data_IF_296070967643
#
_entry.id   IF_296070967643
#
_cell.length_a   1.000
_cell.length_b   1.000
_cell.length_c   1.000
_cell.angle_alpha   90.00
_cell.angle_beta   90.00
_cell.angle_gamma   90.00
#
_symmetry.space_group_name_H-M   'P 1'
#
loop_
_entity.id
_entity.type
_entity.pdbx_description
1 polymer ?
#
# COMPACT_ATOMS: atom_id res chain seq x y z
N UNK A 1 -16.50 25.49 5.59
CA UNK A 1 -16.24 24.88 4.09
C UNK A 1 -16.62 23.59 4.78
N UNK A 2 -15.44 22.98 4.58
CA UNK A 2 -15.66 21.30 4.80
C UNK A 2 -17.02 20.70 5.03
N UNK A 3 -17.35 21.59 6.79
CA UNK A 3 -19.07 21.01 7.12
C UNK A 3 -20.12 21.31 5.88
N UNK A 4 -20.30 21.71 5.25
CA UNK A 4 -20.95 22.18 4.45
C UNK A 4 -21.47 21.58 3.16
N UNK A 5 -19.58 21.27 2.46
CA UNK A 5 -19.89 20.03 1.26
C UNK A 5 -19.89 18.63 1.62
N UNK A 6 -19.91 18.55 2.63
CA UNK A 6 -20.14 16.88 3.50
C UNK A 6 -21.69 16.91 3.24
N UNK A 7 -22.20 17.66 3.95
CA UNK A 7 -23.95 18.28 4.07
C UNK A 7 -24.39 18.23 2.61
N UNK A 8 -23.84 18.87 1.84
CA UNK A 8 -24.70 18.60 -0.29
C UNK A 8 -23.86 17.64 -0.15
N UNK A 9 -23.05 16.87 0.02
CA UNK A 9 -22.88 15.22 -0.60
C UNK A 9 -23.91 14.38 -0.21
N UNK A 10 -24.10 14.50 1.01
CA UNK A 10 -24.95 13.18 1.51
C UNK A 10 -26.60 13.92 1.51
N UNK A 11 -26.55 14.63 0.73
CA UNK A 11 -28.13 15.26 0.65
C UNK A 11 -28.44 15.24 -1.29
N UNK A 12 -27.26 14.59 -1.73
CA UNK A 12 -27.82 14.48 -3.45
C UNK A 12 -27.59 15.72 -4.09
N UNK A 13 -27.50 17.05 -3.54
CA UNK A 13 -27.47 18.15 -3.88
C UNK A 13 -26.33 18.65 -5.20
N UNK A 14 -25.62 17.45 -5.27
CA UNK A 14 -24.49 17.30 -6.56
C UNK A 14 -25.50 16.71 -7.79
N UNK A 15 -25.16 16.98 -8.87
CA UNK A 15 -25.44 16.34 -10.19
C UNK A 15 -25.47 15.33 -10.56
N UNK A 16 -25.47 14.59 -10.32
CA UNK A 16 -25.34 12.55 -10.87
C UNK A 16 -24.47 12.13 -11.52
N UNK A 17 -24.16 13.11 -12.53
CA UNK A 17 -23.37 13.04 -13.63
C UNK A 17 -22.96 14.03 -13.80
N UNK A 18 -21.66 14.09 -14.94
CA UNK A 18 -21.27 15.48 -15.15
C UNK A 18 -21.60 15.50 -16.51
N UNK A 19 -22.78 16.70 -16.76
CA UNK A 19 -22.97 17.13 -18.03
C UNK A 19 -21.84 17.85 -18.82
N UNK A 20 -21.65 17.27 -19.85
CA UNK A 20 -21.05 17.93 -20.82
C UNK A 20 -21.33 18.87 -21.98
N UNK A 21 -21.05 20.41 -21.59
CA UNK A 21 -21.62 21.56 -21.91
C UNK A 21 -20.48 21.79 -23.37
N UNK A 22 -20.99 22.39 -24.43
CA UNK A 22 -20.52 22.71 -25.10
C UNK A 22 -20.34 24.03 -25.39
N UNK A 23 -19.29 24.95 -25.04
CA UNK A 23 -19.24 26.13 -25.62
C UNK A 23 -18.70 26.21 -26.61
N UNK A 24 -19.35 26.92 -27.95
CA UNK A 24 -18.77 27.10 -29.09
C UNK A 24 -18.05 28.58 -29.23
N UNK A 25 -16.65 28.64 -28.88
CA UNK A 25 -15.77 29.83 -29.59
C UNK A 25 -14.73 29.24 -30.02
N UNK A 26 -14.35 29.68 -31.22
CA UNK A 26 -13.94 29.58 -32.54
C UNK A 26 -12.39 28.98 -32.31
N UNK A 27 -12.19 27.38 -32.93
CA UNK A 27 -11.12 26.77 -32.73
C UNK A 27 -10.35 25.94 -31.93
N UNK A 28 -11.27 25.68 -30.41
CA UNK A 28 -11.23 24.98 -29.67
C UNK A 28 -12.83 24.05 -29.12
N UNK A 29 -13.08 22.84 -29.08
CA UNK A 29 -13.87 22.36 -28.60
C UNK A 29 -13.40 21.86 -26.97
N UNK A 30 -13.58 22.89 -26.15
CA UNK A 30 -13.42 22.70 -24.95
C UNK A 30 -14.92 21.59 -24.42
N UNK A 31 -14.78 20.16 -23.68
CA UNK A 31 -15.70 19.52 -22.72
C UNK A 31 -15.15 20.23 -21.45
N UNK A 32 -15.89 21.22 -20.84
CA UNK A 32 -15.90 21.66 -19.81
C UNK A 32 -17.08 20.38 -18.71
N UNK A 33 -16.57 20.34 -17.96
CA UNK A 33 -17.00 19.28 -16.92
C UNK A 33 -17.84 19.99 -15.69
N UNK A 34 -18.83 20.94 -15.96
CA UNK A 34 -19.34 21.56 -14.78
C UNK A 34 -20.14 20.69 -13.18
N UNK A 35 -20.04 20.89 -12.48
CA UNK A 35 -20.81 20.16 -11.78
C UNK A 35 -21.47 21.43 -10.62
N UNK A 36 -22.84 21.73 -10.85
CA UNK A 36 -23.36 22.79 -10.04
C UNK A 36 -23.64 22.22 -8.63
N UNK A 37 -23.58 23.23 -7.78
CA UNK A 37 -24.51 22.98 -6.77
C UNK A 37 -26.03 23.58 -6.68
N UNK A 38 -26.80 22.91 -6.59
CA UNK A 38 -28.73 22.91 -7.05
C UNK A 38 -28.89 24.16 -6.05
N UNK A 39 -28.03 24.51 -4.96
CA UNK A 39 -28.07 25.01 -3.98
C UNK A 39 -28.47 26.66 -3.73
N UNK A 40 -28.75 27.39 -3.13
CA UNK A 40 -28.84 28.99 -3.08
C UNK A 40 -27.28 29.86 -2.73
N UNK A 41 -26.63 28.62 -2.41
CA UNK A 41 -25.55 29.15 -1.62
C UNK A 41 -24.32 30.04 -2.54
N UNK A 42 -24.59 29.97 -3.69
CA UNK A 42 -23.95 30.77 -4.62
C UNK A 42 -22.10 30.33 -4.89
N UNK A 43 -21.48 29.38 -4.10
CA UNK A 43 -20.29 29.47 -4.17
C UNK A 43 -19.94 29.29 -5.50
N UNK A 44 -18.58 29.57 -5.65
CA UNK A 44 -17.60 28.85 -7.01
C UNK A 44 -16.87 27.88 -7.03
N UNK A 45 -16.79 26.98 -7.80
CA UNK A 45 -16.55 25.50 -7.94
C UNK A 45 -15.25 25.49 -6.96
N UNK A 46 -15.06 24.52 -5.98
CA UNK A 46 -13.68 24.45 -5.34
C UNK A 46 -12.99 23.40 -6.18
N UNK A 47 -13.66 23.06 -6.81
CA UNK A 47 -12.54 21.85 -8.13
C UNK A 47 -11.07 22.61 -8.62
N UNK A 48 -11.00 23.97 -8.83
CA UNK A 48 -9.79 24.65 -9.14
C UNK A 48 -8.48 24.50 -8.48
N UNK A 49 -8.91 24.46 -6.56
CA UNK A 49 -7.80 24.24 -5.88
C UNK A 49 -7.58 22.43 -5.62
N UNK A 50 -8.16 21.98 -6.18
CA UNK A 50 -8.24 20.10 -5.59
C UNK A 50 -7.49 19.15 -7.37
N UNK A 51 -7.49 20.10 -8.54
CA UNK A 51 -6.74 19.35 -9.51
C UNK A 51 -5.46 20.80 -9.99
N UNK A 52 -4.29 20.31 -9.98
CA UNK A 52 -3.33 21.09 -10.37
C UNK A 52 -3.35 21.67 -11.59
N UNK A 53 -3.77 22.88 -12.21
CA UNK A 53 -3.71 23.08 -13.57
C UNK A 53 -2.80 23.84 -14.02
N UNK A 54 -1.62 23.11 -14.81
CA UNK A 54 -0.86 23.95 -15.82
C UNK A 54 -1.22 23.51 -17.11
N UNK A 55 -1.68 24.79 -17.23
CA UNK A 55 -2.06 24.95 -18.89
C UNK A 55 -0.76 25.10 -19.92
N UNK A 56 -0.27 24.21 -20.40
CA UNK A 56 0.45 23.86 -22.15
C UNK A 56 -0.42 22.56 -22.69
N UNK A 57 -1.34 22.81 -23.11
CA UNK A 57 -1.16 21.33 -24.33
C UNK A 57 -2.48 20.77 -23.71
N UNK A 58 -3.36 20.82 -23.29
CA UNK A 58 -4.59 20.08 -23.96
C UNK A 58 -5.34 18.99 -23.52
N UNK A 59 -4.99 18.32 -22.48
CA UNK A 59 -5.10 17.39 -21.94
C UNK A 59 -5.00 17.36 -20.51
N UNK A 60 -6.25 17.66 -19.61
CA UNK A 60 -6.86 17.50 -18.17
C UNK A 60 -6.90 15.97 -18.02
N UNK A 61 -5.37 15.14 -17.61
CA UNK A 61 -5.40 14.30 -16.77
C UNK A 61 -5.52 14.66 -15.70
N UNK A 62 -6.22 14.66 -14.89
CA UNK A 62 -6.33 14.80 -13.21
C UNK A 62 -5.50 13.75 -12.57
N UNK A 63 -4.48 13.89 -12.40
CA UNK A 63 -3.79 12.46 -11.93
C UNK A 63 -4.33 12.33 -10.52
N UNK A 64 -4.76 12.74 -9.94
CA UNK A 64 -5.63 12.46 -8.62
C UNK A 64 -6.81 11.76 -9.08
N UNK A 65 -7.47 11.83 -9.77
CA UNK A 65 -8.59 10.73 -10.27
C UNK A 65 -8.29 9.44 -10.40
N UNK A 66 -7.04 9.05 -11.36
CA UNK A 66 -6.26 7.88 -11.78
C UNK A 66 -5.22 7.47 -10.66
N UNK A 67 -5.50 7.96 -9.29
CA UNK A 67 -4.49 7.90 -7.97
C UNK A 67 -4.69 6.72 -7.28
N UNK A 68 -5.61 5.29 -7.89
CA UNK A 68 -6.03 4.40 -7.38
C UNK A 68 -7.22 3.42 -8.49
N UNK A 69 -6.94 2.23 -7.85
CA UNK A 69 -8.47 1.79 -8.78
C UNK A 69 -9.68 1.58 -7.61
N UNK A 70 -10.50 2.06 -8.26
CA UNK A 70 -12.23 2.06 -7.90
C UNK A 70 -12.87 1.18 -7.64
N UNK A 71 -12.55 -0.71 -8.65
CA UNK A 71 -13.58 -1.03 -8.14
C UNK A 71 -12.54 -1.83 -7.22
N UNK A 72 -11.25 -2.01 -6.93
CA UNK A 72 -10.84 -2.86 -6.31
C UNK A 72 -10.88 -2.16 -5.10
N UNK A 73 -10.91 -0.60 -4.37
CA UNK A 73 -10.99 0.12 -3.95
C UNK A 73 -12.43 -0.26 -2.90
N UNK A 74 -13.62 -0.35 -3.89
CA UNK A 74 -14.93 -1.01 -3.65
C UNK A 74 -15.01 -2.08 -2.80
N UNK A 75 -13.64 -3.27 -3.86
CA UNK A 75 -13.95 -4.94 -2.88
C UNK A 75 -13.29 -4.67 -2.19
N UNK A 76 -12.04 -3.95 -1.65
CA UNK A 76 -11.71 -4.80 -0.55
C UNK A 76 -11.72 -3.95 0.22
N UNK A 77 -12.32 -2.86 0.17
CA UNK A 77 -13.01 -1.80 1.49
C UNK A 77 -11.35 -0.78 1.49
N UNK A 78 -10.69 -0.88 0.86
CA UNK A 78 -9.50 -0.51 1.15
C UNK A 78 -8.87 0.33 -0.17
N UNK A 79 -8.30 1.56 -0.31
CA UNK A 79 -8.04 2.81 -0.88
C UNK A 79 -6.61 2.51 -0.70
N UNK A 80 -6.01 2.11 -2.00
CA UNK A 80 -4.57 1.48 -2.78
C UNK A 80 -4.11 2.24 -3.41
N UNK A 81 -3.09 2.87 -3.20
CA UNK A 81 -2.13 4.32 -4.32
C UNK A 81 -1.73 3.30 -5.48
N UNK A 82 -1.68 4.14 -6.86
CA UNK A 82 -1.40 3.40 -7.97
C UNK A 82 -0.04 3.68 -7.88
N UNK A 83 1.07 3.00 -8.45
CA UNK A 83 2.33 3.91 -8.53
C UNK A 83 2.95 4.60 -9.29
N UNK A 84 3.80 5.48 -8.42
CA UNK A 84 3.83 6.86 -8.87
C UNK A 84 3.35 7.73 -8.24
N UNK A 85 2.06 7.67 -7.84
CA UNK A 85 1.61 8.89 -7.02
C UNK A 85 1.91 8.96 -5.68
N UNK A 86 2.49 8.27 -4.65
CA UNK A 86 2.98 8.81 -3.11
C UNK A 86 4.94 8.03 -3.28
N UNK A 87 5.73 8.97 -3.70
CA UNK A 87 6.61 7.99 -3.49
C UNK A 87 6.79 7.43 -2.30
N UNK A 88 6.49 8.40 -1.17
CA UNK A 88 6.77 7.36 0.46
C UNK A 88 6.08 6.19 0.72
N UNK A 89 4.90 5.87 -0.03
CA UNK A 89 3.99 4.45 -0.18
C UNK A 89 4.83 3.56 -1.37
N UNK A 90 4.87 3.97 -2.35
CA UNK A 90 5.38 3.04 -3.22
C UNK A 90 7.35 2.50 -2.60
N UNK A 91 8.25 3.24 -2.03
CA UNK A 91 9.50 3.04 -1.22
C UNK A 91 8.95 2.27 0.20
N UNK A 92 8.02 1.99 0.95
CA UNK A 92 8.00 1.69 1.62
C UNK A 92 7.58 0.33 1.30
N UNK A 93 6.66 0.43 -0.16
CA UNK A 93 6.35 -1.44 -0.43
C UNK A 93 7.95 -1.99 -1.16
N UNK A 94 8.44 -0.87 -1.90
CA UNK A 94 9.65 -1.63 -1.78
C UNK A 94 10.77 -2.31 -1.42
N UNK A 95 10.97 -1.69 -0.12
CA UNK A 95 11.80 -1.88 1.20
C UNK A 95 11.40 -3.07 1.45
N UNK A 96 9.87 -3.35 1.49
CA UNK A 96 9.28 -4.79 2.07
C UNK A 96 9.47 -5.67 1.13
N UNK A 97 9.59 -5.70 0.34
CA UNK A 97 9.61 -6.52 -1.26
C UNK A 97 11.36 -7.35 -1.09
N UNK A 98 12.53 -6.39 -0.66
CA UNK A 98 13.46 -6.29 -0.55
C UNK A 98 13.81 -7.05 0.84
N UNK A 99 13.08 -6.67 1.71
CA UNK A 99 13.82 -7.52 3.00
C UNK A 99 12.99 -8.96 2.57
N UNK A 100 11.59 -9.33 2.19
CA UNK A 100 11.09 -10.52 2.28
C UNK A 100 12.22 -11.71 1.38
N UNK A 101 12.78 -10.84 0.13
CA UNK A 101 13.80 -11.60 -0.36
C UNK A 101 15.04 -12.02 0.45
N UNK A 102 15.94 -10.70 0.95
CA UNK A 102 16.78 -10.66 2.03
C UNK A 102 16.06 -12.25 3.43
N UNK A 103 15.12 -12.55 3.46
CA UNK A 103 14.60 -13.26 4.56
C UNK A 103 14.61 -14.76 3.75
N UNK A 104 14.17 -15.07 1.92
CA UNK A 104 14.11 -15.87 1.44
C UNK A 104 15.76 -16.70 1.40
N UNK A 105 16.39 -15.48 0.38
CA UNK A 105 17.91 -16.07 0.46
C UNK A 105 18.30 -16.52 2.05
N UNK A 106 18.09 -16.08 3.02
CA UNK A 106 18.82 -16.21 3.95
C UNK A 106 18.58 -17.57 4.95
N UNK A 107 17.00 -17.70 4.72
CA UNK A 107 16.59 -19.53 4.86
C UNK A 107 17.50 -20.39 4.20
N UNK A 108 17.84 -20.31 2.33
CA UNK A 108 18.78 -21.09 1.54
C UNK A 108 19.96 -21.15 2.10
N UNK A 109 20.82 -20.04 2.38
CA UNK A 109 21.70 -19.92 3.29
C UNK A 109 21.39 -21.11 4.75
N UNK A 110 20.71 -20.65 5.29
CA UNK A 110 20.82 -21.81 6.54
C UNK A 110 20.58 -22.88 6.44
N UNK A 111 19.97 -23.50 5.24
CA UNK A 111 19.16 -24.39 5.03
C UNK A 111 20.71 -25.61 4.13
N UNK A 112 21.32 -24.62 3.87
CA UNK A 112 22.68 -24.97 3.12
C UNK A 112 23.99 -25.18 4.31
N UNK A 113 23.75 -24.34 5.13
CA UNK A 113 24.64 -24.53 6.58
C UNK A 113 24.55 -25.63 7.83
N UNK A 114 23.31 -26.13 7.80
CA UNK A 114 22.96 -27.10 8.59
C UNK A 114 22.68 -28.48 7.69
N UNK A 115 22.91 -27.84 6.16
CA UNK A 115 22.57 -29.63 5.58
C UNK A 115 21.13 -29.81 5.51
N UNK A 116 20.24 -28.95 5.53
CA UNK A 116 18.75 -29.50 6.36
C UNK A 116 18.18 -28.70 5.01
N UNK A 117 17.38 -29.38 4.24
CA UNK A 117 16.25 -28.98 3.03
C UNK A 117 15.51 -28.73 3.17
N UNK A 118 14.69 -29.54 4.21
CA UNK A 118 13.17 -29.57 5.15
C UNK A 118 13.50 -28.70 5.81
N UNK A 119 14.06 -27.77 6.40
CA UNK A 119 13.86 -26.09 6.87
C UNK A 119 13.28 -25.22 6.18
N UNK A 120 12.14 -24.81 6.99
CA UNK A 120 10.87 -23.81 6.63
C UNK A 120 10.69 -22.56 7.68
N UNK A 121 10.57 -21.42 6.76
CA UNK A 121 10.18 -20.51 7.99
C UNK A 121 8.79 -20.76 8.28
N UNK A 122 8.03 -20.76 9.31
CA UNK A 122 6.88 -20.72 10.33
C UNK A 122 6.62 -19.42 11.39
N UNK A 123 5.52 -19.38 11.24
CA UNK A 123 4.37 -18.40 12.35
C UNK A 123 4.17 -17.29 11.81
N UNK A 124 3.12 -16.45 12.85
CA UNK A 124 2.04 -15.77 12.09
C UNK A 124 2.14 -14.48 12.84
N UNK A 125 1.93 -13.65 12.75
CA UNK A 125 1.59 -12.04 13.30
C UNK A 125 3.47 -11.49 14.20
N UNK A 126 2.99 -11.60 15.25
CA UNK A 126 4.78 -11.45 16.29
C UNK A 126 5.62 -12.67 16.05
N UNK A 127 4.92 -13.69 15.46
CA UNK A 127 5.99 -14.98 15.88
C UNK A 127 6.55 -15.22 14.32
N UNK A 128 6.43 -14.79 13.52
CA UNK A 128 6.70 -15.13 12.10
C UNK A 128 8.68 -15.43 11.89
N UNK A 129 8.11 -15.41 10.69
CA UNK A 129 9.69 -16.13 10.26
C UNK A 129 10.99 -17.04 11.12
N UNK A 130 9.90 -17.71 11.76
CA UNK A 130 10.64 -18.49 12.64
C UNK A 130 11.47 -19.77 11.85
N UNK A 131 12.43 -20.39 12.35
CA UNK A 131 12.81 -21.52 11.78
C UNK A 131 12.46 -22.94 12.43
N UNK A 132 11.94 -23.60 11.59
CA UNK A 132 11.69 -25.09 11.82
C UNK A 132 12.65 -25.82 11.43
N UNK A 133 12.70 -26.53 12.40
CA UNK A 133 14.18 -27.28 11.87
C UNK A 133 13.67 -28.64 12.59
N UNK A 134 13.94 -30.17 11.89
CA UNK A 134 13.51 -31.00 12.16
C UNK A 134 14.38 -31.61 13.21
N UNK A 135 14.31 -32.55 13.94
CA UNK A 135 14.70 -33.36 15.59
C UNK A 135 16.34 -33.80 14.78
N UNK A 136 16.13 -34.79 13.68
CA UNK A 136 17.47 -35.43 13.30
C UNK A 136 18.22 -34.14 12.94
N UNK A 137 18.19 -32.92 12.66
CA UNK A 137 19.40 -31.86 12.27
C UNK A 137 19.80 -31.37 13.53
N UNK A 138 19.20 -31.24 14.79
CA UNK A 138 19.58 -30.47 15.75
C UNK A 138 21.12 -30.67 16.03
N UNK A 139 21.35 -31.64 15.89
CA UNK A 139 23.34 -31.90 16.51
C UNK A 139 24.03 -31.18 15.30
N UNK A 140 23.21 -30.36 14.02
CA UNK A 140 24.59 -29.27 13.34
C UNK A 140 24.16 -27.87 13.55
N UNK A 141 22.91 -27.47 14.21
CA UNK A 141 22.25 -26.44 14.73
C UNK A 141 23.52 -25.53 15.46
N UNK A 142 24.17 -24.63 15.27
CA UNK A 142 24.47 -23.80 16.30
C UNK A 142 24.14 -23.10 17.35
N UNK A 143 25.28 -22.83 18.11
CA UNK A 143 24.46 -22.77 19.16
C UNK A 143 23.52 -20.80 19.30
N UNK A 144 24.12 -20.18 18.62
CA UNK A 144 23.77 -18.77 17.91
C UNK A 144 21.83 -18.52 18.05
N UNK A 145 21.49 -19.95 17.62
CA UNK A 145 20.35 -20.01 17.46
C UNK A 145 19.65 -20.00 18.55
N UNK A 146 18.55 -19.39 18.90
CA UNK A 146 17.60 -18.66 20.06
C UNK A 146 16.30 -20.19 19.72
N UNK A 147 15.96 -20.94 20.36
CA UNK A 147 14.84 -22.12 20.69
C UNK A 147 13.54 -20.84 21.23
N UNK A 148 12.80 -20.63 20.05
CA UNK A 148 11.22 -20.04 20.58
C UNK A 148 10.72 -21.22 21.19
N UNK A 149 10.09 -21.85 20.13
CA UNK A 149 9.24 -23.34 20.62
C UNK A 149 9.53 -24.91 20.03
N UNK A 150 8.68 -25.80 20.09
CA UNK A 150 9.48 -27.15 19.57
C UNK A 150 8.19 -27.83 19.54
N UNK A 151 7.94 -28.67 18.84
CA UNK A 151 6.42 -29.56 18.22
C UNK A 151 7.69 -30.75 18.68
N UNK A 152 6.62 -31.82 18.72
CA UNK A 152 7.33 -33.38 18.40
C UNK A 152 7.58 -33.24 16.98
N UNK A 153 9.32 -33.77 16.72
CA UNK A 153 10.20 -33.74 16.02
C UNK A 153 10.39 -32.66 14.85
N UNK A 154 9.98 -31.75 15.99
CA UNK A 154 10.93 -30.35 14.84
C UNK A 154 10.79 -29.22 15.94
N UNK A 155 11.52 -28.51 16.14
CA UNK A 155 12.17 -27.15 16.71
C UNK A 155 11.94 -25.75 16.35
N UNK A 156 11.73 -24.77 16.65
CA UNK A 156 11.56 -23.42 15.78
C UNK A 156 12.23 -22.55 16.41
N UNK A 157 13.73 -21.63 15.60
CA UNK A 157 14.45 -21.30 16.49
C UNK A 157 14.49 -19.51 15.61
N UNK A 158 14.96 -18.71 16.25
CA UNK A 158 15.08 -17.11 15.59
C UNK A 158 16.92 -17.71 15.66
N UNK A 159 17.20 -16.38 15.03
CA UNK A 159 18.69 -15.83 14.81
C UNK A 159 18.26 -14.86 14.91
N UNK A 160 19.79 -14.02 15.62
CA UNK A 160 20.17 -12.29 15.84
C UNK A 160 19.56 -11.68 14.14
N UNK A 161 20.14 -12.33 13.05
CA UNK A 161 19.97 -11.66 11.53
C UNK A 161 18.28 -11.99 11.23
N UNK A 162 17.19 -12.88 11.55
CA UNK A 162 16.23 -13.25 11.50
C UNK A 162 15.22 -11.68 12.68
N UNK A 163 15.89 -11.16 13.67
CA UNK A 163 15.22 -10.31 14.41
C UNK A 163 15.64 -8.88 13.65
N UNK A 164 16.87 -9.10 13.20
CA UNK A 164 16.89 -7.87 12.36
C UNK A 164 16.07 -7.38 11.14
N UNK A 165 15.97 -8.14 10.77
CA UNK A 165 15.16 -8.49 9.00
C UNK A 165 14.10 -8.48 9.32
N UNK A 166 13.66 -9.05 10.70
CA UNK A 166 11.95 -8.53 11.18
C UNK A 166 11.76 -7.07 11.57
N UNK A 167 12.76 -6.52 12.06
CA UNK A 167 12.29 -5.29 12.61
C UNK A 167 12.63 -4.34 11.34
N UNK A 168 13.19 -4.49 10.09
CA UNK A 168 13.26 -3.64 9.09
C UNK A 168 12.03 -3.62 8.45
N UNK A 169 11.38 -5.22 8.35
CA UNK A 169 10.54 -5.29 7.39
C UNK A 169 8.54 -4.53 8.40
N UNK A 170 8.75 -4.86 9.52
CA UNK A 170 8.06 -3.96 10.48
C UNK A 170 7.97 -2.77 10.53
N UNK A 171 9.48 -1.64 10.55
CA UNK A 171 9.64 -0.50 10.31
C UNK A 171 9.13 -0.36 8.47
N UNK A 172 9.04 -0.62 7.77
CA UNK A 172 8.42 -0.64 6.65
C UNK A 172 7.26 -1.15 6.18
N UNK A 173 6.67 -1.88 7.26
CA UNK A 173 4.94 -2.23 6.90
C UNK A 173 4.19 -0.85 7.89
N UNK A 174 4.77 -0.34 8.70
CA UNK A 174 4.88 0.96 9.65
C UNK A 174 4.62 2.43 8.74
N UNK A 175 5.64 2.48 7.64
CA UNK A 175 5.96 3.37 7.33
C UNK A 175 4.86 3.12 5.74
N UNK A 176 4.66 1.86 5.10
CA UNK A 176 3.58 1.83 4.49
C UNK A 176 1.97 2.27 4.86
N UNK A 177 1.76 1.58 6.35
CA UNK A 177 0.42 1.55 6.74
C UNK A 177 0.17 3.25 7.42
N UNK A 178 1.16 4.61 7.45
CA UNK A 178 1.27 5.95 7.76
C UNK A 178 0.87 6.26 6.21
N UNK A 179 1.65 6.01 5.83
CA UNK A 179 1.57 6.73 3.92
C UNK A 179 -0.04 6.53 3.99
N UNK A 180 -0.59 5.45 4.18
CA UNK A 180 -2.24 5.08 3.24
C UNK A 180 -3.29 5.83 4.11
N UNK A 181 -2.48 6.15 5.27
CA UNK A 181 -3.91 6.29 6.33
C UNK A 181 -3.76 8.34 5.80
N UNK A 182 -2.85 8.71 5.77
CA UNK A 182 -2.49 10.44 5.08
C UNK A 182 -3.47 10.70 3.90
#
# INVERSE_FOLDING_TARGET
>A
MRPHLISCLEKGHFTPFPQNTTSSTDFVRIYARRIECSCQCGKPDVFENMIGYEAKRGRISCTKWNAFDHNKAKKDGVIVPNKGVDPDYDKAKLDIKMTERKLDKYLDEQRDRISCRQMVFWGSGKNRFQLEIPESALKRVPDEYDLKSSKKGWKRFWTSDIQDMLAELVEAEDRKDVAQRD
#
